data_IF_673264808064
#
_entry.id   IF_673264808064
#
_cell.length_a   1.000
_cell.length_b   1.000
_cell.length_c   1.000
_cell.angle_alpha   90.00
_cell.angle_beta   90.00
_cell.angle_gamma   90.00
#
_symmetry.space_group_name_H-M   'P 1'
#
loop_
_entity.id
_entity.type
_entity.pdbx_description
1 polymer ?
#
# COMPACT_ATOMS: atom_id res chain seq x y z
N UNK A 1 24.37 5.38 27.48
CA UNK A 1 24.37 5.55 26.48
C UNK A 1 22.25 5.64 26.37
N UNK A 2 21.78 6.72 25.51
CA UNK A 2 20.10 6.42 25.53
C UNK A 2 19.57 5.80 23.66
N UNK A 3 19.04 4.74 23.81
CA UNK A 3 18.97 4.01 22.74
C UNK A 3 17.45 4.69 22.35
N UNK A 4 17.29 5.39 21.28
CA UNK A 4 15.60 5.38 20.57
C UNK A 4 15.25 5.03 19.64
N UNK A 5 13.98 4.44 19.93
CA UNK A 5 13.31 3.27 19.51
C UNK A 5 11.89 4.38 18.61
N UNK A 6 11.96 4.48 17.20
CA UNK A 6 10.78 5.15 16.48
C UNK A 6 10.68 4.58 15.89
N UNK A 7 9.01 4.66 15.02
CA UNK A 7 8.26 4.04 14.90
C UNK A 7 8.42 3.85 13.70
N UNK A 8 8.70 3.02 12.36
CA UNK A 8 8.84 2.87 11.31
C UNK A 8 8.00 3.14 10.51
N UNK A 9 8.43 3.89 9.48
CA UNK A 9 7.69 4.35 8.40
C UNK A 9 6.89 3.52 7.05
N UNK A 10 6.17 3.07 6.54
CA UNK A 10 5.54 2.22 5.62
C UNK A 10 5.21 3.51 4.47
N UNK A 11 5.53 3.45 3.16
CA UNK A 11 4.88 3.98 2.27
C UNK A 11 4.42 3.28 1.16
N UNK A 12 2.87 3.59 0.56
CA UNK A 12 2.56 3.08 -0.33
C UNK A 12 1.73 3.59 -1.01
N UNK A 13 1.30 2.83 -2.43
CA UNK A 13 0.34 3.71 -3.16
C UNK A 13 -1.04 3.02 -3.84
N UNK A 14 -1.89 3.01 -4.27
CA UNK A 14 -2.69 2.51 -4.67
C UNK A 14 -2.70 2.50 -6.08
N UNK A 15 -2.06 1.91 -6.96
CA UNK A 15 -1.91 2.65 -8.58
C UNK A 15 -3.21 2.38 -9.36
N UNK A 16 -3.94 3.03 -9.89
CA UNK A 16 -5.07 2.82 -10.62
C UNK A 16 -4.87 2.88 -12.43
N UNK A 17 -5.76 2.17 -13.18
CA UNK A 17 -5.18 1.62 -14.44
C UNK A 17 -6.39 1.47 -14.99
N UNK A 18 -7.22 2.51 -15.33
CA UNK A 18 -8.63 2.49 -16.41
C UNK A 18 -9.85 1.79 -15.55
N UNK A 19 -9.81 2.59 -14.12
CA UNK A 19 -10.85 2.33 -13.09
C UNK A 19 -10.06 0.90 -12.81
N UNK A 20 -9.20 0.33 -12.57
CA UNK A 20 -8.24 -0.97 -11.70
C UNK A 20 -7.39 -0.84 -11.52
N UNK A 21 -7.23 -1.62 -9.76
CA UNK A 21 -6.06 -0.94 -9.04
C UNK A 21 -5.16 -2.57 -9.24
N UNK A 22 -4.04 -2.10 -8.93
CA UNK A 22 -3.23 -3.28 -8.78
C UNK A 22 -2.38 -3.48 -7.47
N UNK A 23 -2.75 -4.83 -7.35
CA UNK A 23 -2.36 -5.56 -6.31
C UNK A 23 -1.23 -6.51 -6.65
N UNK A 24 -0.40 -6.68 -5.35
CA UNK A 24 0.64 -7.87 -5.41
C UNK A 24 0.22 -8.88 -4.21
N UNK A 25 0.94 -10.07 -4.78
CA UNK A 25 0.48 -11.01 -3.83
C UNK A 25 1.65 -11.18 -3.21
N UNK A 26 2.08 -11.63 -1.78
CA UNK A 26 3.02 -11.40 -0.73
C UNK A 26 3.93 -12.91 -1.51
N UNK A 27 5.64 -12.62 -1.39
CA UNK A 27 6.12 -13.88 -1.51
C UNK A 27 6.91 -14.82 -0.14
N UNK A 28 7.05 -13.49 1.06
CA UNK A 28 7.59 -13.51 2.14
C UNK A 28 6.79 -13.35 3.19
N UNK A 29 7.01 -14.14 4.17
CA UNK A 29 6.41 -13.78 5.68
C UNK A 29 6.72 -12.24 5.98
N UNK A 30 6.00 -11.80 6.98
CA UNK A 30 4.00 -12.40 7.54
C UNK A 30 2.98 -12.21 6.03
N UNK A 31 2.36 -13.02 6.02
CA UNK A 31 1.08 -13.15 5.33
C UNK A 31 1.40 -13.80 3.95
N UNK A 32 2.35 -14.73 3.69
CA UNK A 32 2.97 -15.13 2.67
C UNK A 32 1.36 -15.90 1.92
N UNK A 33 1.45 -15.45 0.09
CA UNK A 33 0.26 -15.69 -0.21
C UNK A 33 -0.84 -14.61 -0.39
N UNK A 34 -0.66 -13.88 0.87
CA UNK A 34 -2.02 -12.82 0.85
C UNK A 34 -1.58 -11.67 -0.35
N UNK A 35 -2.54 -10.59 -0.43
CA UNK A 35 -2.87 -9.44 -1.38
C UNK A 35 -2.28 -8.06 -0.90
N UNK A 36 -1.66 -7.60 -0.74
CA UNK A 36 -1.36 -6.10 -0.73
C UNK A 36 -0.83 -5.19 -1.57
N UNK A 37 -1.91 -3.51 -1.07
CA UNK A 37 -1.38 -2.81 -2.22
C UNK A 37 0.55 -2.36 -2.16
N UNK A 38 1.23 -2.01 -2.90
CA UNK A 38 2.23 -1.63 -2.97
C UNK A 38 2.56 -0.71 -1.92
N UNK A 39 3.86 -1.53 -1.19
CA UNK A 39 4.39 -0.80 -0.04
C UNK A 39 5.07 -1.54 0.74
N UNK A 40 6.69 -0.63 1.48
CA UNK A 40 7.37 -1.21 2.13
C UNK A 40 7.88 0.11 2.83
N UNK A 41 8.99 -0.13 3.90
CA UNK A 41 9.82 0.97 4.34
C UNK A 41 10.38 1.73 3.70
N UNK A 42 10.32 3.15 4.78
CA UNK A 42 10.68 4.41 3.90
C UNK A 42 12.43 3.99 4.08
N UNK A 43 13.19 4.77 3.28
CA UNK A 43 14.84 5.30 3.34
C UNK A 43 14.97 6.01 3.80
N UNK A 44 15.78 6.30 4.29
CA UNK A 44 16.80 7.58 4.73
C UNK A 44 16.88 8.76 3.38
N UNK A 45 16.78 9.58 3.41
CA UNK A 45 17.03 11.02 2.27
C UNK A 45 16.05 10.67 1.52
N UNK A 46 14.50 9.95 1.42
CA UNK A 46 13.75 9.80 1.03
C UNK A 46 12.62 11.17 0.90
N UNK A 47 11.48 11.33 0.15
CA UNK A 47 10.46 12.00 0.25
C UNK A 47 9.91 10.87 0.59
N UNK A 48 8.32 11.28 1.30
CA UNK A 48 7.23 10.29 1.25
C UNK A 48 6.95 9.96 -0.40
N UNK A 49 6.67 10.41 -1.24
CA UNK A 49 6.27 10.17 -2.68
C UNK A 49 7.52 9.25 -3.00
N UNK A 50 8.62 9.84 -3.10
CA UNK A 50 9.45 9.01 -3.72
C UNK A 50 9.66 7.79 -3.17
N UNK A 51 9.95 7.08 -1.42
CA UNK A 51 9.44 6.01 -1.06
C UNK A 51 8.55 5.13 -1.59
N UNK A 52 7.10 5.77 -1.92
CA UNK A 52 6.16 4.93 -2.32
C UNK A 52 6.11 4.85 -3.83
N UNK A 53 6.72 5.55 -4.59
CA UNK A 53 6.99 5.16 -6.16
C UNK A 53 8.30 3.72 -6.07
N UNK A 54 9.31 3.90 -5.62
CA UNK A 54 9.64 3.05 -5.16
C UNK A 54 9.58 1.72 -4.89
N UNK A 55 8.84 1.54 -3.54
CA UNK A 55 7.90 0.78 -3.01
C UNK A 55 7.55 -0.47 -4.22
N UNK A 56 6.44 0.47 -5.25
CA UNK A 56 5.43 0.00 -6.35
C UNK A 56 6.88 -0.41 -7.22
N UNK A 57 7.83 0.04 -7.55
CA UNK A 57 8.85 -0.21 -8.72
C UNK A 57 9.23 -1.60 -8.06
N UNK A 58 9.60 -1.71 -7.06
CA UNK A 58 10.50 -3.27 -6.06
C UNK A 58 9.68 -4.29 -6.44
N UNK A 59 8.17 -4.23 -5.97
CA UNK A 59 7.42 -5.21 -5.77
C UNK A 59 6.57 -5.30 -7.10
N UNK A 60 6.42 -4.33 -7.96
CA UNK A 60 5.29 -4.69 -8.74
C UNK A 60 6.15 -4.48 -10.45
N UNK A 61 6.94 -4.07 -10.58
CA UNK A 61 7.76 -3.24 -11.66
C UNK A 61 7.49 -2.42 -12.78
N UNK A 62 6.35 -1.65 -11.70
CA UNK A 62 5.57 -0.77 -12.44
C UNK A 62 5.57 0.66 -11.68
N UNK A 63 5.87 1.49 -13.18
CA UNK A 63 5.96 3.01 -12.57
C UNK A 63 4.63 3.48 -12.54
N UNK A 64 4.88 4.54 -11.74
CA UNK A 64 3.69 5.18 -10.98
C UNK A 64 3.53 6.95 -11.32
N UNK A 65 3.07 7.52 -11.28
CA UNK A 65 2.67 8.79 -10.59
C UNK A 65 1.90 8.91 -9.37
N UNK A 66 2.64 9.06 -8.68
CA UNK A 66 1.89 9.46 -7.12
C UNK A 66 1.20 10.80 -7.16
N UNK A 67 0.07 10.95 -6.53
CA UNK A 67 -1.20 11.61 -6.29
C UNK A 67 -1.44 11.76 -5.41
N UNK A 68 -2.71 12.40 -4.80
CA UNK A 68 -2.50 12.88 -3.20
C UNK A 68 -2.60 11.52 -2.58
N UNK A 69 -2.78 12.41 -0.86
CA UNK A 69 -2.45 11.39 0.20
C UNK A 69 -3.51 10.86 0.48
N UNK A 70 -4.08 10.08 0.38
CA UNK A 70 -4.95 8.86 0.58
C UNK A 70 -5.40 8.54 2.39
N UNK A 71 -4.54 7.87 2.86
CA UNK A 71 -4.89 7.29 3.92
C UNK A 71 -3.49 7.21 5.07
N UNK A 72 -3.48 7.59 6.41
CA UNK A 72 -2.36 7.21 7.38
C UNK A 72 -3.20 6.67 8.81
N UNK A 73 -2.13 5.06 8.67
CA UNK A 73 -2.71 4.15 9.73
C UNK A 73 -1.33 4.16 10.58
N UNK A 74 -2.08 4.35 12.09
CA UNK A 74 -1.45 4.41 13.43
C UNK A 74 -1.38 3.31 13.57
N UNK A 75 -0.17 2.01 13.52
CA UNK A 75 -0.05 0.29 13.59
C UNK A 75 0.07 0.68 15.16
N UNK A 76 -0.32 0.41 15.70
CA UNK A 76 0.78 0.55 17.48
C UNK A 76 1.13 -0.29 17.82
N UNK A 77 0.36 -1.55 17.62
CA UNK A 77 0.42 -2.96 17.76
C UNK A 77 2.28 -3.40 17.15
N UNK A 78 2.39 -2.84 16.89
CA UNK A 78 3.66 -2.70 15.12
C UNK A 78 5.13 -2.06 15.25
N UNK A 79 4.24 -1.08 16.27
CA UNK A 79 5.20 0.25 16.19
C UNK A 79 5.38 0.56 14.71
N UNK A 80 4.30 0.86 14.04
CA UNK A 80 4.55 1.63 12.37
C UNK A 80 3.51 2.82 12.28
N UNK A 81 3.84 3.50 11.31
CA UNK A 81 3.03 4.44 10.56
C UNK A 81 2.92 4.28 9.10
N UNK A 82 1.42 4.24 8.74
CA UNK A 82 1.35 3.28 7.08
C UNK A 82 1.00 4.83 6.85
N UNK A 83 1.73 5.29 5.65
CA UNK A 83 1.00 5.97 4.61
C UNK A 83 0.93 5.60 3.30
N UNK A 84 -0.30 6.20 2.89
CA UNK A 84 -1.16 5.44 1.59
C UNK A 84 -1.43 7.04 0.87
N UNK A 85 -0.74 6.35 -0.44
CA UNK A 85 -0.71 8.03 -1.63
C UNK A 85 -1.80 7.17 -2.17
N UNK A 86 -2.37 8.11 -3.00
CA UNK A 86 -3.25 7.93 -4.55
C UNK A 86 -2.20 7.61 -5.66
N UNK A 87 -2.29 6.61 -6.86
CA UNK A 87 -1.34 6.88 -7.69
C UNK A 87 -2.21 6.38 -9.44
N UNK A 88 -1.59 6.90 -9.76
CA UNK A 88 -1.87 5.98 -11.38
C UNK A 88 -0.38 5.70 -12.29
N UNK A 89 -0.72 4.52 -12.93
CA UNK A 89 -0.15 3.99 -13.56
C UNK A 89 0.48 4.48 -14.56
N UNK A 90 1.52 4.70 -15.03
CA UNK A 90 2.39 5.26 -16.09
C UNK A 90 1.83 4.75 -18.00
N UNK A 91 1.96 3.35 -17.32
CA UNK A 91 1.27 2.47 -18.55
C UNK A 91 1.44 1.08 -17.78
N UNK A 92 0.18 0.43 -18.72
CA UNK A 92 -0.19 -1.01 -18.35
C UNK A 92 1.29 -2.28 -18.08
N UNK A 93 1.91 -1.79 -17.91
CA UNK A 93 3.34 -2.87 -17.77
C UNK A 93 3.89 -2.89 -16.13
N UNK A 94 3.56 -4.04 -15.34
CA UNK A 94 4.03 -4.75 -14.67
C UNK A 94 4.38 -6.60 -14.28
N UNK A 95 5.18 -6.40 -13.74
CA UNK A 95 5.32 -8.17 -13.54
C UNK A 95 5.86 -8.16 -12.07
N UNK A 96 5.93 -8.81 -11.12
CA UNK A 96 6.03 -9.27 -9.89
C UNK A 96 7.41 -8.90 -9.54
N UNK A 97 8.06 -8.12 -8.70
CA UNK A 97 9.52 -8.46 -8.28
C UNK A 97 9.85 -9.33 -7.42
N UNK A 98 11.49 -9.43 -6.56
CA UNK A 98 11.38 -10.62 -6.10
C UNK A 98 10.91 -11.09 -4.88
N UNK A 99 9.77 -10.05 -4.37
CA UNK A 99 8.73 -10.27 -2.86
C UNK A 99 7.53 -10.58 -3.41
N UNK A 100 7.20 -10.92 -4.61
CA UNK A 100 5.97 -10.62 -5.25
C UNK A 100 5.96 -12.17 -6.07
N UNK A 101 5.15 -12.69 -5.38
CA UNK A 101 4.14 -14.26 -6.42
C UNK A 101 4.03 -13.84 -7.73
N UNK A 102 2.83 -12.44 -7.68
CA UNK A 102 2.14 -12.18 -8.51
C UNK A 102 1.41 -10.84 -8.60
N UNK A 103 1.22 -9.98 -9.72
CA UNK A 103 0.69 -8.62 -9.17
C UNK A 103 -0.26 -8.80 -10.61
N UNK A 104 -1.10 -8.44 -10.18
CA UNK A 104 -2.78 -8.22 -10.92
C UNK A 104 -3.68 -6.72 -10.62
N UNK A 105 -4.13 -6.94 -11.62
CA UNK A 105 -5.10 -5.23 -11.72
C UNK A 105 -6.71 -6.12 -11.39
N UNK A 106 -7.08 -5.01 -10.45
CA UNK A 106 -8.18 -6.14 -9.83
C UNK A 106 -9.29 -4.70 -10.41
N UNK A 107 -10.77 -4.77 -10.88
CA UNK A 107 -11.63 -4.32 -10.39
C UNK A 107 -12.49 -4.03 -9.02
N UNK A 108 -13.16 -2.85 -8.95
CA UNK A 108 -13.60 -3.14 -7.54
C UNK A 108 -14.13 -4.36 -7.04
N UNK A 109 -15.31 -4.71 -7.58
CA UNK A 109 -15.65 -5.97 -7.68
C UNK A 109 -15.13 -7.39 -7.54
N UNK A 110 -13.76 -6.88 -7.31
CA UNK A 110 -13.22 -8.13 -7.91
C UNK A 110 -11.70 -8.86 -6.63
N UNK A 111 -12.14 -7.74 -6.06
CA UNK A 111 -10.82 -7.09 -4.64
C UNK A 111 -11.37 -8.36 -3.55
N UNK A 112 -10.06 -9.23 -3.34
CA UNK A 112 -10.05 -10.51 -2.23
C UNK A 112 -10.19 -9.99 -0.95
N UNK A 113 -11.53 -9.68 -0.70
CA UNK A 113 -10.96 -8.48 0.70
C UNK A 113 -10.82 -9.72 1.97
N UNK A 114 -11.18 -11.10 1.81
CA UNK A 114 -10.84 -11.64 2.41
C UNK A 114 -9.26 -12.33 2.54
N UNK A 115 -8.80 -12.00 1.75
CA UNK A 115 -7.12 -12.56 1.40
C UNK A 115 -6.25 -11.12 1.50
N UNK A 116 -6.86 -10.07 1.99
CA UNK A 116 -5.72 -8.99 2.14
C UNK A 116 -5.23 -9.04 3.53
N UNK A 117 -3.57 -8.89 3.04
CA UNK A 117 -2.26 -9.24 3.98
C UNK A 117 -2.80 -8.26 5.24
N UNK A 118 -2.88 -7.06 5.19
CA UNK A 118 -3.09 -6.40 6.32
C UNK A 118 -4.31 -5.53 6.37
N UNK A 119 -4.81 -5.06 8.08
CA UNK A 119 -5.65 -4.29 8.07
C UNK A 119 -5.44 -2.69 7.78
N UNK A 120 -4.32 -2.23 7.42
CA UNK A 120 -4.28 -1.14 6.90
C UNK A 120 -4.20 -0.69 5.58
N UNK A 121 -4.02 -1.63 4.61
CA UNK A 121 -4.65 -2.06 3.58
C UNK A 121 -5.98 -2.14 2.73
N UNK A 122 -6.81 -2.92 3.73
CA UNK A 122 -8.03 -2.90 3.78
C UNK A 122 -8.59 -1.46 3.74
N UNK A 123 -8.35 -0.85 5.18
CA UNK A 123 -9.05 0.42 5.22
C UNK A 123 -8.54 1.26 3.80
N UNK A 124 -7.59 1.28 3.98
CA UNK A 124 -6.85 2.35 2.63
C UNK A 124 -7.92 1.99 1.26
N UNK A 125 -8.18 0.49 1.00
CA UNK A 125 -8.98 0.49 -0.26
C UNK A 125 -10.26 0.54 -0.56
N UNK A 126 -11.15 0.63 1.06
CA UNK A 126 -12.45 1.11 0.81
C UNK A 126 -11.90 2.69 1.39
N UNK A 127 -11.31 3.07 1.78
CA UNK A 127 -11.83 4.57 1.62
C UNK A 127 -11.27 5.53 0.25
N UNK A 128 -10.26 4.60 -0.26
CA UNK A 128 -9.85 4.67 -2.21
C UNK A 128 -11.60 4.61 -2.53
N UNK A 129 -11.86 3.44 -3.04
CA UNK A 129 -13.47 3.11 -3.18
C UNK A 129 -14.54 4.00 -2.74
N UNK A 130 -14.99 3.96 -1.68
CA UNK A 130 -15.72 5.22 -1.27
C UNK A 130 -15.23 6.66 -1.80
N UNK A 131 -14.34 7.04 -1.82
CA UNK A 131 -13.97 8.49 -1.94
C UNK A 131 -14.42 8.71 -3.83
N UNK A 132 -14.04 7.53 -3.95
CA UNK A 132 -14.04 7.57 -5.87
C UNK A 132 -15.50 7.68 -6.58
N UNK A 133 -16.15 6.98 -5.93
CA UNK A 133 -18.08 6.71 -5.85
C UNK A 133 -18.34 7.90 -5.33
N UNK A 134 -17.98 8.75 -4.67
CA UNK A 134 -18.44 9.94 -4.29
C UNK A 134 -17.83 11.28 -4.78
N UNK A 135 -17.12 11.25 -6.03
CA UNK A 135 -16.01 12.15 -6.59
C UNK A 135 -15.10 12.77 -5.58
N UNK A 136 -14.71 12.55 -4.78
CA UNK A 136 -13.84 12.92 -3.77
C UNK A 136 -12.38 12.10 -3.43
N UNK A 137 -11.48 13.26 -2.86
CA UNK A 137 -10.31 12.61 -2.90
C UNK A 137 -9.33 13.24 -1.22
N UNK A 138 -10.57 12.43 -0.04
CA UNK A 138 -10.12 13.03 1.06
C UNK A 138 -9.16 12.47 1.41
N UNK A 139 -8.92 13.01 2.99
CA UNK A 139 -7.34 12.55 3.44
C UNK A 139 -7.83 11.67 4.50
N UNK A 140 -7.54 10.12 5.12
CA UNK A 140 -8.59 9.60 5.92
C UNK A 140 -7.24 9.00 7.47
N UNK A 141 -7.65 9.10 8.40
CA UNK A 141 -6.73 8.46 9.28
C UNK A 141 -7.51 7.51 10.21
N UNK A 142 -6.79 6.64 10.67
CA UNK A 142 -6.95 5.21 11.27
C UNK A 142 -6.29 4.98 12.57
N UNK A 143 -6.37 4.26 13.69
CA UNK A 143 -5.76 4.27 14.49
C UNK A 143 -5.94 2.35 14.94
N UNK A 144 -5.19 1.10 14.61
CA UNK A 144 -4.96 0.26 14.38
C UNK A 144 -4.10 -0.34 15.94
N UNK A 145 -4.91 -1.16 16.40
CA UNK A 145 -4.39 -1.28 17.90
C UNK A 145 -4.03 -3.33 17.61
N UNK A 146 -4.17 -3.63 16.51
CA UNK A 146 -3.85 -5.17 15.86
C UNK A 146 -2.27 -5.48 15.75
N UNK A 147 -2.07 -6.42 16.31
CA UNK A 147 -0.50 -6.86 15.44
C UNK A 147 -0.41 -7.57 14.20
N UNK A 148 0.07 -7.53 13.73
CA UNK A 148 0.09 -8.00 12.63
C UNK A 148 0.07 -10.14 12.54
N UNK A 149 -0.68 -10.61 12.11
CA UNK A 149 -0.51 -12.20 12.37
C UNK A 149 0.39 -12.91 10.73
N UNK A 150 1.64 -13.77 11.35
CA UNK A 150 2.35 -14.15 10.22
C UNK A 150 1.27 -15.40 9.57
#
# INVERSE_FOLDING_TARGET
MVHYKNPLLVLGCVPEWQGRILLCRRAIEPRLGFWTVPAGFMENGETLQAAAARECYEEALAKVEIGSLLAVASVTGASQVHVMFRAKLLQPAFAPGPESLEVRLYGEEQIPWAELAFPSGEFTLRKFFEDRSAGREDHHFVELNRRLKS
#
